data_IF_638693095386
#
_entry.id   IF_638693095386
#
_cell.length_a   1.000
_cell.length_b   1.000
_cell.length_c   1.000
_cell.angle_alpha   90.00
_cell.angle_beta   90.00
_cell.angle_gamma   90.00
#
_symmetry.space_group_name_H-M   'P 1'
#
loop_
_entity.id
_entity.type
_entity.pdbx_description
1 polymer ?
#
# COMPACT_ATOMS: atom_id res chain seq x y z
N UNK A 1 4.62 -7.35 10.28
CA UNK A 1 4.79 -6.61 10.24
C UNK A 1 6.46 -6.88 10.79
N UNK A 2 7.64 -5.84 10.79
CA UNK A 2 8.68 -6.37 11.04
C UNK A 2 8.45 -6.52 13.41
N UNK A 3 9.23 -7.05 14.15
CA UNK A 3 8.69 -6.91 15.52
C UNK A 3 9.44 -5.65 16.04
N UNK A 4 10.66 -5.22 15.31
CA UNK A 4 10.81 -3.82 15.89
C UNK A 4 10.39 -2.82 14.71
N UNK A 5 9.82 -1.91 15.27
CA UNK A 5 9.21 -1.04 14.11
C UNK A 5 10.24 -0.02 13.71
N UNK A 6 10.44 0.38 12.23
CA UNK A 6 11.76 1.55 11.87
C UNK A 6 11.23 2.80 12.60
N UNK A 7 11.58 4.29 13.10
CA UNK A 7 11.59 5.00 13.75
C UNK A 7 11.02 6.10 12.49
N UNK A 8 10.01 6.45 13.06
CA UNK A 8 8.79 7.69 12.22
C UNK A 8 9.60 8.44 10.99
N UNK A 9 10.93 8.65 11.95
CA UNK A 9 11.63 10.10 11.34
C UNK A 9 12.50 9.36 9.63
N UNK A 10 13.15 7.76 10.21
CA UNK A 10 13.68 7.18 9.13
C UNK A 10 12.57 6.61 7.75
N UNK A 11 12.04 6.68 8.68
CA UNK A 11 10.40 5.98 7.40
C UNK A 11 10.05 7.41 6.19
N UNK A 12 9.89 8.84 7.20
CA UNK A 12 9.20 9.56 6.29
C UNK A 12 10.54 10.67 5.54
N UNK A 13 11.80 10.30 6.20
CA UNK A 13 12.62 11.23 5.51
C UNK A 13 13.83 10.22 4.33
N UNK A 14 13.67 9.11 4.55
CA UNK A 14 14.44 8.05 3.70
C UNK A 14 12.99 7.06 2.98
N UNK A 15 13.05 6.27 3.99
CA UNK A 15 12.40 4.92 3.34
C UNK A 15 10.86 5.45 2.20
N UNK A 16 10.37 6.46 2.68
CA UNK A 16 9.09 6.63 2.00
C UNK A 16 9.38 7.01 0.33
N UNK A 17 10.12 8.32 0.47
CA UNK A 17 10.58 9.30 -0.52
C UNK A 17 11.44 8.22 -1.54
N UNK A 18 12.53 7.33 -1.31
CA UNK A 18 12.99 6.25 -1.79
C UNK A 18 12.30 5.26 -2.92
N UNK A 19 10.92 4.85 -2.04
CA UNK A 19 9.93 3.88 -2.73
C UNK A 19 9.21 4.54 -3.85
N UNK A 20 8.31 5.64 -3.10
CA UNK A 20 7.58 6.45 -3.82
C UNK A 20 8.66 7.06 -5.08
N UNK A 21 9.57 6.96 -5.39
CA UNK A 21 10.70 7.79 -6.54
C UNK A 21 10.94 6.59 -7.50
N UNK A 22 11.13 5.62 -6.89
CA UNK A 22 11.43 4.21 -7.42
C UNK A 22 10.29 3.67 -8.23
N UNK A 23 9.10 4.21 -7.22
CA UNK A 23 7.73 3.20 -8.03
C UNK A 23 6.93 4.48 -9.10
N UNK A 24 7.69 5.63 -9.43
CA UNK A 24 7.63 6.72 -10.79
C UNK A 24 6.66 7.69 -9.82
N UNK A 25 6.58 8.13 -8.67
CA UNK A 25 5.42 8.81 -7.81
C UNK A 25 4.00 8.37 -8.23
N UNK A 26 3.89 6.80 -8.77
CA UNK A 26 2.39 6.01 -8.82
C UNK A 26 1.91 4.89 -8.21
N UNK A 27 1.02 4.65 -8.32
CA UNK A 27 0.47 3.55 -7.69
C UNK A 27 0.68 2.77 -8.22
N UNK A 28 1.29 1.47 -7.72
CA UNK A 28 2.10 0.36 -8.86
C UNK A 28 0.78 -0.64 -9.17
N UNK A 29 -0.38 -0.22 -8.44
CA UNK A 29 -1.71 -1.35 -9.21
C UNK A 29 -1.92 -0.11 -10.05
N UNK A 30 -2.66 0.78 -9.75
CA UNK A 30 -3.56 1.38 -10.98
C UNK A 30 -3.27 2.78 -11.17
N UNK A 31 -1.51 3.14 -11.49
CA UNK A 31 -0.56 3.67 -11.88
C UNK A 31 -0.90 5.31 -11.95
N UNK A 32 -2.17 5.23 -10.96
CA UNK A 32 -2.50 6.83 -10.82
C UNK A 32 -1.59 7.91 -9.76
N UNK A 33 -1.24 9.05 -10.25
CA UNK A 33 -0.15 9.80 -9.50
C UNK A 33 -0.63 10.09 -8.29
N UNK A 34 0.36 9.89 -7.24
CA UNK A 34 0.01 9.87 -5.91
C UNK A 34 1.33 10.95 -5.08
N UNK A 35 0.91 12.03 -4.52
CA UNK A 35 1.77 12.58 -3.69
C UNK A 35 2.22 12.08 -2.71
N UNK A 36 3.61 12.32 -2.30
CA UNK A 36 4.86 11.78 -1.21
C UNK A 36 3.59 11.67 0.14
N UNK A 37 3.14 12.73 0.50
CA UNK A 37 2.28 12.75 1.82
C UNK A 37 1.04 12.10 1.62
N UNK A 38 0.43 11.67 0.59
CA UNK A 38 -0.43 11.04 0.18
C UNK A 38 -0.54 9.50 0.21
N UNK A 39 0.06 9.20 -0.39
CA UNK A 39 0.91 7.85 -0.61
C UNK A 39 0.57 6.80 0.29
N UNK A 40 0.23 5.28 0.06
CA UNK A 40 0.81 4.59 1.22
C UNK A 40 2.00 3.67 0.97
N UNK A 41 3.20 3.37 1.88
CA UNK A 41 3.89 2.45 1.78
C UNK A 41 3.56 1.37 2.48
N UNK A 42 3.16 0.25 1.25
CA UNK A 42 2.56 -1.43 1.44
C UNK A 42 3.80 -2.20 1.24
N UNK A 43 3.81 -3.44 2.67
CA UNK A 43 4.46 -4.54 2.21
C UNK A 43 4.37 -5.30 1.04
N UNK A 44 5.02 -5.54 -0.07
CA UNK A 44 4.63 -6.99 -1.19
C UNK A 44 4.41 -8.33 -0.27
N UNK A 45 5.17 -8.76 0.47
CA UNK A 45 5.06 -9.68 1.70
C UNK A 45 4.49 -9.40 3.17
N UNK A 46 3.47 -9.15 3.32
CA UNK A 46 2.85 -8.71 4.68
C UNK A 46 3.13 -10.28 5.65
N UNK A 47 2.83 -9.56 7.50
CA UNK A 47 2.60 -10.36 8.56
C UNK A 47 3.97 -10.81 9.20
N UNK A 48 4.45 -12.44 9.29
CA UNK A 48 5.44 -12.71 10.05
C UNK A 48 6.89 -12.39 9.25
N UNK A 49 6.38 -12.81 8.02
CA UNK A 49 7.36 -12.78 6.86
C UNK A 49 7.91 -11.28 6.27
N UNK A 50 7.01 -10.45 6.50
CA UNK A 50 7.11 -9.10 6.11
C UNK A 50 8.18 -8.31 6.50
N UNK A 51 9.31 -8.34 5.58
CA UNK A 51 10.59 -7.27 5.90
C UNK A 51 10.27 -5.56 5.06
N UNK A 52 11.18 -4.92 6.05
CA UNK A 52 11.80 -3.34 5.19
C UNK A 52 12.87 -3.38 4.26
N UNK A 53 12.76 -4.34 4.02
CA UNK A 53 13.68 -4.44 2.53
C UNK A 53 12.98 -3.35 1.71
N UNK A 54 14.03 -2.53 0.51
CA UNK A 54 13.43 -1.32 -0.16
C UNK A 54 12.52 -2.61 -1.47
N UNK A 55 13.21 -3.75 -1.70
CA UNK A 55 12.42 -4.68 -2.56
C UNK A 55 11.18 -5.77 -2.41
N UNK A 56 11.02 -5.02 -0.60
CA UNK A 56 9.63 -5.78 -0.32
C UNK A 56 8.57 -4.43 0.09
N UNK A 57 8.74 -3.31 -0.42
CA UNK A 57 7.91 -2.46 -0.49
C UNK A 57 7.28 -1.74 -1.41
N UNK A 58 6.61 -0.93 -1.52
CA UNK A 58 5.43 -0.31 -2.65
C UNK A 58 5.06 0.45 -2.38
N UNK A 59 4.64 1.38 -3.38
CA UNK A 59 3.36 2.43 -3.30
C UNK A 59 2.16 2.06 -3.69
N UNK A 60 1.11 2.74 -2.59
CA UNK A 60 0.01 2.36 -3.52
C UNK A 60 -0.27 3.50 -3.03
N UNK A 61 -1.94 3.54 -3.74
CA UNK A 61 -3.17 4.76 -3.69
C UNK A 61 -3.94 4.75 -2.46
N UNK A 62 -4.60 5.32 -1.81
CA UNK A 62 -5.27 4.79 -0.34
C UNK A 62 -6.59 3.93 -0.76
N UNK A 63 -7.28 3.70 -1.98
CA UNK A 63 -8.07 3.15 -2.48
C UNK A 63 -7.70 1.58 -2.83
N UNK A 64 -6.65 1.36 -3.27
CA UNK A 64 -5.40 0.62 -3.59
C UNK A 64 -5.31 -0.77 -2.72
N UNK A 65 -4.40 0.65 -1.44
CA UNK A 65 -4.06 -0.11 -0.14
C UNK A 65 -5.06 -0.79 0.79
N UNK A 66 -6.25 -0.25 0.55
CA UNK A 66 -7.73 -0.51 1.62
C UNK A 66 -8.04 -1.88 0.39
N UNK A 67 -8.45 -2.15 -0.63
CA UNK A 67 -8.71 -3.17 -1.39
C UNK A 67 -7.63 -3.92 -1.76
N UNK A 68 -6.46 -4.20 -1.33
CA UNK A 68 -5.25 -5.62 -1.02
C UNK A 68 -5.85 -6.91 -0.55
N UNK A 69 -6.15 -7.81 -1.01
CA UNK A 69 -6.62 -9.05 -0.91
C UNK A 69 -5.69 -9.47 0.34
N UNK A 70 -5.19 -9.08 1.63
CA UNK A 70 -5.01 -9.29 2.70
C UNK A 70 -5.63 -8.98 3.96
N UNK A 71 -5.50 -9.72 4.86
CA UNK A 71 -6.42 -9.97 5.80
C UNK A 71 -6.12 -8.78 6.93
N UNK A 72 -4.69 -7.77 7.18
CA UNK A 72 -4.01 -7.19 7.88
C UNK A 72 -4.75 -6.01 6.98
N UNK A 73 -5.22 -5.95 5.68
CA UNK A 73 -5.77 -4.32 5.04
C UNK A 73 -7.62 -4.15 5.33
N UNK A 74 -8.23 -5.23 5.68
CA UNK A 74 -9.65 -5.38 6.25
C UNK A 74 -9.98 -4.72 7.16
N UNK A 75 -9.25 -4.20 8.46
CA UNK A 75 -9.40 -3.16 9.54
C UNK A 75 -9.88 -1.87 8.52
N UNK A 76 -9.15 -1.73 7.30
CA UNK A 76 -9.27 0.03 6.99
C UNK A 76 -10.45 0.40 6.06
N UNK A 77 -11.56 -0.84 5.81
CA UNK A 77 -12.13 -0.79 4.59
C UNK A 77 -13.28 0.17 5.47
N UNK A 78 -13.67 -0.34 6.76
CA UNK A 78 -15.37 0.68 7.47
C UNK A 78 -14.60 1.85 6.90
N UNK A 79 -13.45 2.92 7.51
CA UNK A 79 -13.22 4.24 7.48
C UNK A 79 -13.44 4.54 5.69
N UNK A 80 -12.58 3.84 4.96
CA UNK A 80 -12.40 3.93 3.93
C UNK A 80 -13.95 3.63 3.08
N UNK A 81 -14.91 3.61 3.52
CA UNK A 81 -16.23 3.26 2.67
C UNK A 81 -16.74 4.75 3.85
N UNK A 82 -16.76 5.25 4.63
CA UNK A 82 -17.38 6.27 5.39
C UNK A 82 -16.72 7.56 4.92
N UNK A 83 -15.15 7.32 4.52
CA UNK A 83 -14.52 8.25 3.62
C UNK A 83 -14.88 8.67 2.24
N UNK A 84 -15.77 7.43 1.64
CA UNK A 84 -16.00 7.73 0.13
C UNK A 84 -14.89 7.45 -0.63
N UNK A 85 -13.90 6.27 -0.08
CA UNK A 85 -12.61 6.51 -0.90
C UNK A 85 -12.92 4.54 -2.13
N UNK A 86 -14.09 4.02 -1.30
CA UNK A 86 -14.35 3.06 -1.82
C UNK A 86 -15.69 2.89 -1.65
N UNK A 87 -16.71 2.29 -2.90
CA UNK A 87 -18.16 2.07 -2.82
C UNK A 87 -18.25 0.58 -1.97
N UNK A 88 -19.49 0.49 -1.55
CA UNK A 88 -20.45 -0.45 -1.31
C UNK A 88 -20.51 -1.87 -1.56
N UNK A 89 -20.14 -1.84 -3.07
CA UNK A 89 -19.33 -3.01 -3.93
C UNK A 89 -18.07 -3.08 -3.89
N UNK A 90 -17.02 -2.54 -2.62
CA UNK A 90 -15.64 -2.54 -3.16
C UNK A 90 -15.40 -4.04 -2.85
N UNK A 91 -15.84 -5.02 -2.86
CA UNK A 91 -15.61 -6.61 -3.14
C UNK A 91 -15.13 -7.39 -4.37
N UNK A 92 -15.25 -6.42 -5.04
CA UNK A 92 -15.64 -6.49 -6.28
C UNK A 92 -14.20 -6.30 -7.01
N UNK A 93 -13.51 -5.11 -6.29
CA UNK A 93 -12.26 -4.56 -6.80
C UNK A 93 -10.84 -4.47 -5.97
N UNK A 94 -11.48 -5.63 -5.08
CA UNK A 94 -10.15 -6.64 -4.50
C UNK A 94 -9.02 -7.35 -5.10
N UNK A 95 -7.93 -6.91 -4.54
CA UNK A 95 -6.95 -7.55 -5.89
C UNK A 95 -5.88 -8.33 -5.25
N UNK A 96 -4.85 -8.41 -5.82
CA UNK A 96 -3.96 -9.77 -4.93
C UNK A 96 -2.65 -9.40 -6.38
N UNK A 97 -1.33 -10.14 -5.63
CA UNK A 97 -0.17 -10.05 -6.58
C UNK A 97 -0.56 -10.89 -7.82
N UNK A 98 -1.35 -11.57 -7.94
CA UNK A 98 -1.78 -12.81 -8.76
C UNK A 98 -2.37 -11.38 -10.43
N UNK A 99 -3.04 -10.34 -9.89
CA UNK A 99 -4.05 -9.52 -10.88
C UNK A 99 -3.03 -8.61 -11.08
N UNK A 100 -1.62 -8.50 -10.68
CA UNK A 100 -0.81 -7.35 -10.84
C UNK A 100 0.06 -8.10 -12.45
N UNK A 101 0.41 -9.37 -12.22
CA UNK A 101 1.03 -9.97 -13.52
C UNK A 101 0.02 -10.32 -15.09
N UNK A 102 -1.19 -9.55 -14.83
CA UNK A 102 -2.18 -10.24 -16.13
C UNK A 102 -2.30 -8.47 -16.91
N UNK A 103 -1.87 -7.34 -16.22
CA UNK A 103 -2.10 -6.89 -17.37
C UNK A 103 -0.66 -5.75 -17.57
#
# INVERSE_FOLDING_TARGET
>A
MPKKRTPYETWRINIRPIIWNRDNRQCIRCKKVVLLNECHIDHIVSGLSGDNKIKNLRTLCRRCHVLRADHFHQGMIAKALKDGVITADWRKYVWDEESLLKE
#
